data_IF_948247025466
#
_entry.id   IF_948247025466
#
_cell.length_a   1.000
_cell.length_b   1.000
_cell.length_c   1.000
_cell.angle_alpha   90.00
_cell.angle_beta   90.00
_cell.angle_gamma   90.00
#
_symmetry.space_group_name_H-M   'P 1'
#
loop_
_entity.id
_entity.type
_entity.pdbx_description
1 polymer ?
#
# COMPACT_ATOMS: atom_id res chain seq x y z
N UNK A 1 8.59 55.45 23.46
CA UNK A 1 9.07 54.40 22.36
C UNK A 1 9.91 52.98 22.26
N UNK A 2 10.76 52.73 23.94
CA UNK A 2 11.17 51.71 24.05
C UNK A 2 9.38 50.43 24.00
N UNK A 3 8.28 50.97 24.78
CA UNK A 3 7.51 49.93 24.90
C UNK A 3 6.80 49.66 23.69
N UNK A 4 6.91 50.61 22.79
CA UNK A 4 5.93 49.71 21.58
C UNK A 4 6.77 49.06 20.50
N UNK A 5 7.98 49.60 20.37
CA UNK A 5 9.12 48.18 20.06
C UNK A 5 9.31 46.68 20.79
N UNK A 6 9.05 46.81 21.91
CA UNK A 6 9.02 45.22 22.54
C UNK A 6 6.95 44.55 22.61
N UNK A 7 6.12 45.29 22.16
CA UNK A 7 5.41 44.70 21.06
C UNK A 7 4.65 44.41 20.08
N UNK A 8 6.24 45.12 19.01
CA UNK A 8 6.26 44.41 17.65
C UNK A 8 7.37 43.19 17.66
N UNK A 9 8.14 43.12 18.72
CA UNK A 9 9.08 42.35 19.00
C UNK A 9 8.09 40.42 19.36
N UNK A 10 7.38 40.79 20.58
CA UNK A 10 7.11 39.83 20.94
C UNK A 10 6.12 38.53 19.55
N UNK A 11 5.67 38.96 18.81
CA UNK A 11 4.89 38.17 17.25
C UNK A 11 6.27 37.67 16.59
N UNK A 12 7.23 38.52 16.36
CA UNK A 12 8.16 37.96 15.35
C UNK A 12 8.67 36.37 16.52
N UNK A 13 9.32 36.78 17.96
CA UNK A 13 9.53 35.96 18.38
C UNK A 13 8.68 34.44 18.90
N UNK A 14 7.41 34.81 18.65
CA UNK A 14 6.41 33.73 18.46
C UNK A 14 6.53 33.17 17.53
N UNK A 15 6.58 33.32 16.64
CA UNK A 15 6.70 33.00 14.86
C UNK A 15 7.92 32.23 14.47
N UNK A 16 9.01 32.75 15.35
CA UNK A 16 10.44 31.70 15.20
C UNK A 16 10.47 30.75 16.06
N UNK A 17 9.74 30.90 17.09
CA UNK A 17 9.76 29.42 18.01
C UNK A 17 8.70 28.81 17.47
N UNK A 18 7.54 28.94 16.52
CA UNK A 18 7.07 28.31 15.89
C UNK A 18 7.73 27.43 15.06
N UNK A 19 8.45 27.66 14.15
CA UNK A 19 9.37 27.42 13.35
C UNK A 19 10.35 26.69 13.74
N UNK A 20 11.03 26.86 14.96
CA UNK A 20 11.86 26.18 15.45
C UNK A 20 11.26 24.68 16.22
N UNK A 21 9.83 24.94 16.83
CA UNK A 21 9.02 23.57 16.78
C UNK A 21 9.41 22.42 15.82
N UNK A 22 10.65 21.88 15.74
CA UNK A 22 10.98 20.38 15.18
C UNK A 22 9.80 19.68 15.17
N UNK A 23 8.55 20.09 14.24
CA UNK A 23 8.27 18.93 13.80
C UNK A 23 9.32 17.68 12.64
N UNK A 24 9.71 16.63 13.57
CA UNK A 24 10.37 15.88 12.66
C UNK A 24 9.33 15.15 11.71
N UNK A 25 8.92 15.82 10.61
CA UNK A 25 8.68 15.46 9.45
C UNK A 25 9.23 14.15 8.84
N UNK A 26 9.11 13.30 9.36
CA UNK A 26 9.21 11.99 9.34
C UNK A 26 9.42 11.88 7.30
N UNK A 27 10.51 12.49 6.84
CA UNK A 27 11.19 12.47 5.52
C UNK A 27 11.75 11.12 5.34
N UNK A 28 11.43 9.95 4.98
CA UNK A 28 11.74 9.36 4.62
C UNK A 28 12.93 9.71 3.60
N UNK A 29 14.38 9.63 4.18
CA UNK A 29 15.32 10.01 3.13
C UNK A 29 14.95 9.23 1.71
N UNK A 30 14.62 9.83 0.72
CA UNK A 30 14.35 9.24 -1.06
C UNK A 30 16.04 9.20 -1.15
N UNK A 31 16.78 7.57 -0.74
CA UNK A 31 17.50 7.62 -1.15
C UNK A 31 17.73 7.71 -2.92
N UNK A 32 18.96 8.58 -3.14
CA UNK A 32 19.18 8.59 -4.80
C UNK A 32 19.07 7.57 -5.66
N UNK A 33 19.84 6.33 -4.88
CA UNK A 33 19.43 5.38 -5.70
C UNK A 33 18.42 4.84 -6.42
N UNK A 34 17.20 4.81 -5.29
CA UNK A 34 16.15 4.52 -5.61
C UNK A 34 15.04 5.34 -5.91
N UNK A 35 15.79 6.50 -6.96
CA UNK A 35 15.11 7.80 -7.57
C UNK A 35 13.95 7.00 -8.50
N UNK A 36 15.07 6.48 -9.35
CA UNK A 36 14.36 6.04 -11.28
C UNK A 36 13.48 4.44 -10.57
N UNK A 37 12.96 4.22 -9.20
CA UNK A 37 12.24 3.32 -9.08
C UNK A 37 10.58 3.49 -9.13
N UNK A 38 10.40 4.88 -9.14
CA UNK A 38 9.34 5.55 -9.01
C UNK A 38 8.76 5.50 -10.49
N UNK A 39 9.65 5.72 -11.21
CA UNK A 39 9.16 6.30 -12.84
C UNK A 39 8.32 5.15 -13.71
N UNK A 40 7.02 5.76 -14.29
CA UNK A 40 6.22 5.13 -14.64
C UNK A 40 6.58 4.07 -15.79
N UNK A 41 6.05 2.69 -15.67
CA UNK A 41 6.58 1.78 -16.54
C UNK A 41 5.13 1.52 -17.60
N UNK A 42 5.49 1.23 -19.07
CA UNK A 42 4.81 0.68 -19.75
C UNK A 42 5.25 -0.14 -20.74
N UNK A 43 3.84 -1.59 -20.44
CA UNK A 43 4.24 -2.61 -20.93
C UNK A 43 2.87 -3.33 -21.63
N UNK A 44 3.41 -3.51 -22.54
CA UNK A 44 1.93 -3.70 -23.95
C UNK A 44 0.66 -3.49 -23.77
N UNK A 45 0.08 -4.20 -23.35
CA UNK A 45 -1.62 -3.29 -22.85
C UNK A 45 -1.43 -2.84 -21.69
N UNK A 46 -0.60 -2.85 -20.72
CA UNK A 46 -0.48 -2.41 -19.63
C UNK A 46 0.50 -1.04 -19.66
N UNK A 47 -0.22 0.02 -19.14
CA UNK A 47 0.21 1.50 -19.34
C UNK A 47 0.21 2.04 -17.48
N UNK A 48 1.24 2.93 -17.66
CA UNK A 48 1.68 4.24 -16.59
C UNK A 48 1.95 2.99 -15.25
N UNK A 49 2.81 2.14 -15.36
CA UNK A 49 2.73 1.33 -14.12
C UNK A 49 3.74 1.70 -13.26
N UNK A 50 3.41 2.23 -11.69
CA UNK A 50 4.46 2.13 -10.88
C UNK A 50 4.76 1.57 -9.93
N UNK A 51 5.13 1.63 -8.77
CA UNK A 51 5.35 0.89 -7.60
C UNK A 51 4.36 0.45 -6.99
N UNK A 52 4.23 -1.12 -6.44
CA UNK A 52 5.54 -1.40 -6.39
C UNK A 52 5.61 -3.14 -7.28
N UNK A 53 5.44 -2.45 -8.81
CA UNK A 53 5.86 -3.61 -9.76
C UNK A 53 7.17 -2.79 -10.25
N UNK A 54 8.37 -3.95 -10.86
CA UNK A 54 9.47 -4.02 -11.09
C UNK A 54 9.38 -4.76 -12.06
N UNK A 55 10.37 -4.06 -12.97
CA UNK A 55 11.19 -4.87 -14.47
C UNK A 55 11.58 -3.76 -15.48
N UNK A 56 11.38 -4.57 -16.49
CA UNK A 56 11.46 -3.67 -18.36
C UNK A 56 13.26 -3.04 -17.77
N UNK A 57 13.57 -2.08 -18.18
CA UNK A 57 14.25 -1.03 -17.40
C UNK A 57 14.93 -0.53 -16.57
N UNK A 58 13.99 -0.48 -15.53
CA UNK A 58 14.06 -0.80 -14.15
C UNK A 58 15.04 -1.61 -13.45
N UNK A 59 15.86 -1.11 -12.48
CA UNK A 59 17.61 -1.36 -11.95
C UNK A 59 16.69 -2.34 -10.94
N UNK A 60 17.30 -3.65 -11.13
CA UNK A 60 16.98 -5.01 -10.36
C UNK A 60 17.18 -4.94 -8.70
N UNK A 61 17.53 -3.65 -8.58
CA UNK A 61 17.24 -3.19 -6.80
C UNK A 61 15.67 -2.41 -6.18
N UNK A 62 15.63 -2.33 -7.53
CA UNK A 62 13.84 -1.50 -7.39
C UNK A 62 12.40 -2.51 -7.18
N UNK A 63 12.49 -3.70 -7.06
CA UNK A 63 12.02 -5.21 -7.09
C UNK A 63 12.26 -5.89 -6.09
N UNK A 64 11.72 -7.11 -5.55
CA UNK A 64 12.04 -8.73 -5.25
C UNK A 64 12.97 -9.27 -5.98
N UNK A 65 14.39 -10.22 -5.86
CA UNK A 65 14.46 -10.37 -6.91
C UNK A 65 13.98 -11.95 -7.58
N UNK A 66 12.76 -12.16 -6.58
CA UNK A 66 11.61 -13.84 -7.34
C UNK A 66 10.37 -13.30 -7.45
N UNK A 67 9.12 -13.46 -7.25
CA UNK A 67 8.31 -13.88 -6.95
C UNK A 67 8.02 -14.12 -5.34
N UNK A 68 7.49 -12.96 -4.35
CA UNK A 68 7.09 -13.26 -3.28
C UNK A 68 5.51 -13.35 -2.99
N UNK A 69 5.17 -14.09 -2.43
CA UNK A 69 3.87 -13.84 -2.06
C UNK A 69 3.79 -13.19 -0.44
N UNK A 70 3.13 -12.16 -0.71
CA UNK A 70 3.31 -10.81 0.24
C UNK A 70 2.02 -11.76 1.31
N UNK A 71 2.08 -12.47 2.48
CA UNK A 71 1.23 -12.82 3.08
C UNK A 71 0.99 -11.77 4.52
N UNK A 72 0.30 -11.13 4.40
CA UNK A 72 0.06 -10.29 5.35
C UNK A 72 0.16 -11.32 6.69
N UNK A 73 0.36 -10.64 7.96
CA UNK A 73 0.60 -10.98 9.60
C UNK A 73 -0.93 -11.68 10.21
N UNK A 74 -1.91 -12.43 9.74
CA UNK A 74 -2.87 -12.83 10.40
C UNK A 74 -2.93 -13.00 12.34
N UNK A 75 -1.91 -12.55 12.93
CA UNK A 75 -2.12 -12.30 14.17
C UNK A 75 -2.26 -11.00 14.48
N UNK A 76 -2.11 -10.53 13.28
CA UNK A 76 -2.22 -9.16 13.89
C UNK A 76 -3.20 -7.68 12.82
N UNK A 77 -3.55 -8.42 11.55
CA UNK A 77 -4.03 -7.62 10.67
C UNK A 77 -5.39 -9.03 9.80
N UNK A 78 -6.76 -8.14 9.86
CA UNK A 78 -7.53 -8.86 9.24
C UNK A 78 -7.79 -8.20 7.32
N UNK A 79 -8.41 -9.50 6.81
CA UNK A 79 -8.79 -8.77 5.50
C UNK A 79 -10.44 -8.12 5.60
N UNK A 80 -10.27 -6.71 5.38
CA UNK A 80 -11.87 -6.36 5.39
C UNK A 80 -12.41 -6.84 4.82
N UNK A 81 -14.12 -6.80 5.19
CA UNK A 81 -15.35 -7.16 4.11
C UNK A 81 -15.25 -6.68 2.66
N UNK A 82 -15.16 -7.04 1.62
CA UNK A 82 -15.35 -6.62 0.58
C UNK A 82 -14.50 -6.96 -0.73
N UNK A 83 -13.25 -7.48 -0.44
CA UNK A 83 -12.24 -7.57 -0.66
C UNK A 83 -12.50 -9.08 -1.53
N UNK A 84 -12.02 -8.89 -2.75
CA UNK A 84 -11.55 -10.24 -3.55
C UNK A 84 -10.56 -10.14 -3.90
N UNK A 85 -9.61 -11.43 -4.78
CA UNK A 85 -8.16 -11.55 -5.21
C UNK A 85 -8.24 -11.26 -6.66
N UNK A 86 -7.66 -10.43 -7.00
CA UNK A 86 -6.45 -10.06 -8.46
C UNK A 86 -5.62 -11.09 -8.67
N UNK A 87 -5.72 -12.38 -9.24
CA UNK A 87 -4.45 -12.83 -9.09
C UNK A 87 -3.49 -12.73 -10.54
N UNK A 88 -2.34 -12.62 -10.61
CA UNK A 88 -1.46 -12.05 -11.47
C UNK A 88 -0.72 -13.55 -11.76
N UNK A 89 -0.67 -14.20 -13.29
CA UNK A 89 0.04 -15.45 -13.19
C UNK A 89 1.37 -15.49 -14.35
N UNK A 90 2.49 -15.63 -13.97
CA UNK A 90 3.89 -15.21 -14.84
C UNK A 90 4.56 -16.36 -15.12
N UNK A 91 4.80 -16.11 -16.31
CA UNK A 91 5.49 -17.30 -16.87
C UNK A 91 4.91 -18.00 -18.00
N UNK A 92 3.60 -18.24 -18.37
CA UNK A 92 2.74 -18.69 -18.90
C UNK A 92 3.37 -19.33 -20.33
N UNK A 93 3.00 -20.25 -20.81
CA UNK A 93 3.67 -20.95 -21.71
C UNK A 93 2.84 -21.13 -22.85
N UNK A 94 1.49 -20.91 -21.99
CA UNK A 94 0.68 -20.99 -23.52
C UNK A 94 -0.38 -19.67 -23.36
N UNK A 95 -1.03 -19.54 -24.94
CA UNK A 95 -1.94 -18.29 -24.65
C UNK A 95 -3.35 -18.81 -24.86
N UNK A 96 -4.05 -19.87 -24.63
CA UNK A 96 -5.06 -20.05 -24.70
C UNK A 96 -5.31 -20.84 -23.28
N UNK A 97 -5.66 -19.64 -21.51
CA UNK A 97 -5.60 -20.99 -20.69
C UNK A 97 -6.88 -20.33 -20.30
N UNK A 98 -8.14 -21.37 -20.12
CA UNK A 98 -9.83 -21.13 -19.50
C UNK A 98 -9.61 -20.37 -18.37
N UNK A 99 -10.38 -19.36 -18.19
CA UNK A 99 -10.96 -18.71 -17.32
C UNK A 99 -9.85 -17.54 -16.82
N UNK A 100 -8.61 -17.67 -17.75
CA UNK A 100 -8.06 -16.31 -17.79
C UNK A 100 -8.08 -15.12 -18.43
N UNK A 101 -7.91 -14.01 -17.86
CA UNK A 101 -9.02 -12.86 -18.86
C UNK A 101 -7.45 -11.99 -19.42
N UNK A 102 -7.42 -11.15 -20.49
CA UNK A 102 -6.60 -10.43 -21.58
C UNK A 102 -5.00 -10.85 -21.12
N UNK A 103 -4.54 -11.03 -22.48
CA UNK A 103 -2.75 -11.62 -22.02
C UNK A 103 -1.86 -10.40 -22.35
N UNK A 104 -1.09 -10.20 -21.23
CA UNK A 104 -0.17 -8.92 -21.30
C UNK A 104 1.18 -9.61 -21.68
N UNK A 105 2.01 -9.18 -22.60
CA UNK A 105 3.10 -9.77 -23.00
C UNK A 105 3.87 -9.21 -22.15
N UNK A 106 4.94 -9.36 -21.87
CA UNK A 106 6.02 -8.51 -20.46
C UNK A 106 7.41 -8.13 -21.47
N UNK A 107 7.48 -7.24 -20.57
CA UNK A 107 8.35 -6.34 -20.91
C UNK A 107 9.78 -6.03 -19.90
N UNK A 108 10.45 -7.01 -20.73
CA UNK A 108 12.29 -6.80 -20.82
C UNK A 108 12.37 -7.81 -21.84
N UNK A 109 13.66 -8.27 -22.29
CA UNK A 109 14.18 -9.11 -23.84
C UNK A 109 14.03 -10.69 -23.76
N UNK A 110 13.12 -11.31 -22.74
CA UNK A 110 13.12 -12.51 -22.54
C UNK A 110 11.58 -12.57 -22.67
N UNK A 111 10.74 -12.00 -22.91
CA UNK A 111 8.86 -12.02 -23.53
C UNK A 111 8.26 -12.74 -22.48
N UNK A 112 8.64 -12.73 -21.65
CA UNK A 112 7.56 -13.56 -20.62
C UNK A 112 6.13 -13.28 -21.08
N UNK A 113 4.99 -13.75 -20.27
CA UNK A 113 3.81 -14.36 -20.73
C UNK A 113 3.33 -13.50 -19.21
N UNK A 114 2.39 -12.71 -18.97
CA UNK A 114 1.73 -12.71 -17.88
C UNK A 114 0.50 -12.19 -17.83
N UNK A 115 -0.64 -13.10 -17.23
CA UNK A 115 -1.73 -13.10 -17.22
C UNK A 115 -2.71 -12.83 -16.14
N UNK A 116 -4.07 -12.24 -15.78
CA UNK A 116 -4.45 -12.10 -14.60
C UNK A 116 -5.95 -12.84 -14.91
N UNK A 117 -6.61 -12.85 -13.19
CA UNK A 117 -7.92 -13.54 -13.39
C UNK A 117 -8.87 -12.80 -12.04
N UNK A 118 -9.82 -12.65 -12.02
CA UNK A 118 -10.72 -11.34 -11.39
C UNK A 118 -11.59 -12.63 -10.07
N UNK A 119 -11.15 -14.42 -10.66
CA UNK A 119 -11.59 -15.44 -10.27
C UNK A 119 -10.89 -16.46 -10.39
N UNK A 120 -10.83 -17.29 -9.22
CA UNK A 120 -10.12 -18.41 -9.47
C UNK A 120 -10.18 -19.38 -10.70
N UNK A 121 -9.55 -19.33 -11.73
CA UNK A 121 -9.88 -20.18 -12.63
C UNK A 121 -10.30 -21.84 -12.20
N UNK A 122 -11.10 -22.90 -12.63
CA UNK A 122 -11.68 -24.01 -12.59
C UNK A 122 -10.30 -24.92 -11.90
N UNK A 123 -9.34 -24.34 -12.93
CA UNK A 123 -8.05 -25.35 -12.77
C UNK A 123 -7.26 -24.27 -12.33
N UNK A 124 -6.01 -24.29 -11.68
CA UNK A 124 -4.53 -24.07 -11.49
C UNK A 124 -3.71 -23.99 -12.77
N UNK A 125 -3.52 -22.69 -13.21
CA UNK A 125 -2.62 -22.68 -13.97
C UNK A 125 -1.05 -22.85 -13.49
N UNK A 126 -0.88 -22.44 -12.11
CA UNK A 126 0.47 -23.00 -11.38
C UNK A 126 0.53 -24.91 -11.25
N UNK A 127 -0.61 -25.26 -11.12
CA UNK A 127 -0.58 -26.43 -10.91
C UNK A 127 -0.14 -27.68 -12.17
N UNK A 128 -1.33 -26.92 -13.07
CA UNK A 128 -1.26 -27.26 -14.50
C UNK A 128 0.13 -27.22 -15.36
N UNK A 129 1.06 -26.71 -14.45
CA UNK A 129 2.77 -26.02 -15.29
C UNK A 129 2.46 -25.01 -16.19
N UNK A 130 1.00 -24.55 -16.62
CA UNK A 130 0.64 -23.75 -17.88
C UNK A 130 1.36 -22.43 -17.53
N UNK A 131 1.56 -21.89 -16.39
CA UNK A 131 1.99 -20.74 -15.89
C UNK A 131 3.31 -21.14 -14.65
N UNK A 132 4.44 -20.37 -14.38
CA UNK A 132 5.26 -20.77 -13.09
C UNK A 132 4.93 -20.28 -11.76
N UNK A 133 4.49 -19.19 -11.76
CA UNK A 133 3.59 -18.58 -10.48
C UNK A 133 2.49 -17.86 -10.65
N UNK A 134 1.92 -17.55 -9.26
CA UNK A 134 0.75 -17.09 -9.21
C UNK A 134 0.93 -16.20 -7.87
N UNK A 135 0.50 -15.13 -8.14
CA UNK A 135 0.43 -13.78 -6.90
C UNK A 135 -1.17 -13.24 -6.73
N UNK A 136 -1.42 -13.63 -5.93
CA UNK A 136 -2.53 -12.74 -5.75
C UNK A 136 -2.56 -11.56 -4.69
N UNK A 137 -2.97 -10.47 -5.23
CA UNK A 137 -3.32 -9.14 -4.91
C UNK A 137 -5.01 -9.23 -4.38
N UNK A 138 -5.30 -8.65 -2.71
CA UNK A 138 -6.48 -7.91 -2.40
C UNK A 138 -6.94 -7.04 -3.26
N UNK A 139 -7.93 -6.72 -3.80
CA UNK A 139 -9.03 -5.52 -4.44
C UNK A 139 -9.81 -5.50 -3.85
N UNK A 140 -10.37 -4.10 -3.33
CA UNK A 140 -11.97 -4.15 -4.00
C UNK A 140 -12.64 -4.49 -4.96
N UNK A 141 -13.93 -5.42 -4.26
CA UNK A 141 -15.01 -6.34 -5.31
C UNK A 141 -15.34 -4.75 -6.48
N UNK A 142 -15.67 -3.86 -5.65
CA UNK A 142 -16.21 -2.85 -6.62
C UNK A 142 -15.19 -2.17 -7.54
N UNK A 143 -14.03 -2.50 -7.07
CA UNK A 143 -12.63 -2.35 -8.48
C UNK A 143 -12.21 -3.15 -9.35
N UNK A 144 -12.51 -4.82 -8.99
CA UNK A 144 -12.26 -5.52 -9.60
C UNK A 144 -13.28 -5.90 -10.78
N UNK A 145 -14.86 -5.61 -10.20
CA UNK A 145 -16.23 -5.44 -11.15
C UNK A 145 -15.66 -3.65 -12.28
N UNK A 146 -15.12 -2.92 -11.78
CA UNK A 146 -14.97 -2.02 -12.63
C UNK A 146 -13.83 -2.20 -13.70
N UNK A 147 -12.87 -2.97 -13.45
CA UNK A 147 -12.08 -3.59 -14.61
C UNK A 147 -12.31 -4.75 -15.64
N UNK A 148 -13.33 -5.25 -14.53
CA UNK A 148 -14.13 -6.43 -15.69
C UNK A 148 -14.92 -5.69 -16.87
N UNK A 149 -15.45 -4.32 -16.44
CA UNK A 149 -16.12 -3.71 -17.34
C UNK A 149 -14.95 -2.65 -18.49
N UNK A 150 -14.10 -3.13 -18.17
CA UNK A 150 -13.16 -2.43 -18.62
C UNK A 150 -12.98 -0.78 -18.57
N UNK A 151 -13.89 -0.24 -17.09
CA UNK A 151 -13.83 1.22 -17.28
C UNK A 151 -12.74 1.98 -16.16
N UNK A 152 -11.56 0.95 -15.36
CA UNK A 152 -10.85 1.66 -15.07
C UNK A 152 -9.29 0.37 -15.36
N UNK A 153 -8.02 0.52 -15.40
CA UNK A 153 -6.86 0.15 -15.55
C UNK A 153 -6.84 -0.93 -14.35
N UNK A 154 -5.32 -1.48 -14.67
CA UNK A 154 -4.93 -2.39 -13.84
C UNK A 154 -4.25 -2.17 -12.91
N UNK A 155 -3.38 -0.75 -13.18
CA UNK A 155 -2.44 0.21 -12.51
C UNK A 155 -3.54 0.89 -11.16
N UNK A 156 -4.79 1.23 -12.09
CA UNK A 156 -6.12 1.85 -10.99
C UNK A 156 -6.52 1.10 -10.00
N UNK A 157 -6.50 -0.14 -10.17
CA UNK A 157 -7.27 -1.44 -9.25
C UNK A 157 -6.25 -1.79 -8.39
N UNK A 158 -5.31 -1.89 -8.44
CA UNK A 158 -3.69 -2.14 -7.13
C UNK A 158 -3.64 -0.90 -6.87
N UNK A 159 -3.52 0.12 -7.03
CA UNK A 159 -3.31 1.27 -6.46
C UNK A 159 -3.90 1.95 -5.97
N UNK A 160 -5.35 1.92 -5.96
CA UNK A 160 -6.28 1.92 -4.86
C UNK A 160 -6.14 1.41 -3.53
N UNK A 161 -5.05 0.39 -3.43
CA UNK A 161 -4.92 -0.98 -2.38
C UNK A 161 -5.94 -1.10 -2.07
N UNK A 162 -6.04 -1.70 -0.42
CA UNK A 162 -6.96 -2.31 0.04
C UNK A 162 -6.38 -1.82 1.78
N UNK A 163 -7.94 -1.69 2.27
CA UNK A 163 -7.91 -1.83 3.91
C UNK A 163 -8.30 -2.95 4.56
N UNK A 164 -6.59 -3.12 5.53
CA UNK A 164 -6.38 -4.22 6.19
C UNK A 164 -7.08 -3.95 7.98
N UNK A 165 -7.72 -4.51 8.19
CA UNK A 165 -8.62 -4.49 9.71
C UNK A 165 -7.03 -4.50 10.51
N UNK A 166 -6.95 -3.73 11.61
CA UNK A 166 -6.26 -4.05 13.07
C UNK A 166 -7.05 -4.98 14.02
N UNK A 167 -5.97 -6.36 13.84
CA UNK A 167 -7.27 -7.22 14.66
C UNK A 167 -6.64 -6.96 15.96
N UNK A 168 -6.78 -5.86 16.91
CA UNK A 168 -7.14 -5.78 18.33
C UNK A 168 -8.53 -5.56 19.07
N UNK A 169 -8.69 -6.84 19.33
CA UNK A 169 -9.66 -6.98 20.07
C UNK A 169 -9.55 -6.65 21.50
N UNK A 170 -9.35 -5.84 21.99
CA UNK A 170 -9.26 -5.56 23.65
C UNK A 170 -9.78 -4.29 24.27
N UNK A 171 -10.83 -4.30 25.32
CA UNK A 171 -11.43 -3.51 26.27
C UNK A 171 -10.74 -2.29 26.16
N UNK A 172 -9.42 -2.06 26.39
CA UNK A 172 -9.04 -1.01 26.08
C UNK A 172 -8.87 -0.39 25.00
N UNK A 173 -9.12 -0.82 23.75
CA UNK A 173 -9.09 0.18 22.15
C UNK A 173 -10.52 0.48 22.15
N UNK A 174 -11.98 -0.35 22.69
CA UNK A 174 -13.16 -0.28 23.00
C UNK A 174 -12.91 1.34 23.69
N UNK A 175 -12.26 1.59 24.87
CA UNK A 175 -12.76 2.58 25.80
C UNK A 175 -11.49 3.84 24.97
N UNK A 176 -10.46 3.59 24.46
CA UNK A 176 -9.57 4.21 23.55
C UNK A 176 -10.73 4.80 22.30
N UNK A 177 -11.30 4.31 21.25
CA UNK A 177 -12.02 5.23 20.52
C UNK A 177 -13.42 5.77 21.11
N UNK A 178 -13.82 5.45 22.24
CA UNK A 178 -15.03 5.91 23.00
C UNK A 178 -14.64 7.24 23.55
N UNK A 179 -13.12 7.56 23.81
CA UNK A 179 -12.67 8.59 24.45
C UNK A 179 -12.03 9.91 23.30
N UNK A 180 -12.20 9.34 21.86
CA UNK A 180 -12.37 10.01 20.62
C UNK A 180 -10.69 9.76 20.18
N UNK A 181 -9.75 8.86 20.68
CA UNK A 181 -8.79 8.65 20.04
C UNK A 181 -8.64 6.85 19.07
N UNK A 182 -7.52 6.90 18.63
CA UNK A 182 -7.79 5.93 18.05
C UNK A 182 -6.36 4.50 18.29
N UNK A 183 -6.63 3.53 18.30
CA UNK A 183 -6.01 2.48 18.31
C UNK A 183 -4.86 2.04 18.17
N UNK A 184 -3.40 2.19 18.85
CA UNK A 184 -2.72 1.09 17.92
C UNK A 184 -2.18 0.22 18.39
N UNK A 185 -1.01 -0.64 18.22
CA UNK A 185 -0.54 -2.18 18.63
C UNK A 185 0.85 -1.53 18.89
N UNK A 186 1.45 -1.95 20.28
CA UNK A 186 2.45 -0.95 21.77
C UNK A 186 3.56 -2.29 20.94
N UNK A 187 4.73 -1.57 20.43
CA UNK A 187 5.84 -2.60 20.29
C UNK A 187 7.42 -2.68 21.43
N UNK A 188 7.27 -1.11 21.94
CA UNK A 188 8.30 -0.75 22.68
C UNK A 188 7.87 0.55 23.50
N UNK A 189 6.78 0.57 23.11
CA UNK A 189 5.94 1.74 23.87
C UNK A 189 6.64 3.37 24.20
N UNK A 190 4.90 3.94 23.84
CA UNK A 190 5.07 5.55 24.81
C UNK A 190 3.46 5.78 25.03
N UNK A 191 2.16 5.22 24.42
CA UNK A 191 0.89 4.74 24.57
C UNK A 191 0.26 3.43 23.32
N UNK A 192 -0.79 3.01 23.88
CA UNK A 192 -1.53 2.57 22.83
C UNK A 192 -2.95 3.17 22.11
N UNK A 193 -3.38 3.93 22.55
CA UNK A 193 -4.58 5.47 22.37
C UNK A 193 -3.48 6.71 22.24
N UNK A 194 -4.11 6.80 20.44
CA UNK A 194 -3.62 7.92 20.19
C UNK A 194 -4.39 8.72 19.92
N UNK A 195 -4.24 10.09 20.72
CA UNK A 195 -4.91 11.14 21.01
C UNK A 195 -4.61 12.54 20.34
N UNK A 196 -5.30 13.50 20.15
CA UNK A 196 -4.51 14.86 19.82
C UNK A 196 -3.79 15.33 20.51
N UNK A 197 -3.39 15.04 21.49
CA UNK A 197 -2.17 16.04 22.71
C UNK A 197 -0.84 14.93 22.77
N UNK A 198 -1.11 13.83 23.05
CA UNK A 198 -0.21 12.91 23.05
C UNK A 198 -0.97 11.22 23.45
N UNK A 199 0.08 10.26 22.83
CA UNK A 199 -0.64 8.60 22.85
C UNK A 199 -0.86 8.50 24.47
N UNK A 200 -1.53 7.92 25.10
CA UNK A 200 -2.01 7.17 26.59
C UNK A 200 -1.79 5.38 26.29
N UNK A 201 -2.31 5.51 27.56
CA UNK A 201 -2.47 4.12 28.26
C UNK A 201 -3.93 3.95 27.73
N UNK A 202 -4.49 4.32 27.95
CA UNK A 202 -6.34 3.43 27.56
C UNK A 202 -7.12 4.39 26.92
N UNK A 203 -6.87 5.77 27.29
CA UNK A 203 -8.17 6.71 27.08
C UNK A 203 -7.69 7.86 27.34
N UNK A 204 -8.18 8.94 26.10
CA UNK A 204 -7.32 10.24 26.01
C UNK A 204 -8.63 11.04 26.78
N UNK A 205 -7.76 12.09 27.39
CA UNK A 205 -7.84 12.94 28.76
C UNK A 205 -8.74 14.32 28.22
N UNK A 206 -10.60 14.03 28.61
CA UNK A 206 -11.19 15.06 28.21
C UNK A 206 -10.36 16.36 28.69
N UNK A 207 -10.46 17.36 27.85
CA UNK A 207 -10.23 18.61 27.95
C UNK A 207 -11.32 19.39 28.64
#
# INVERSE_FOLDING_TARGET
MHTLLLQSLFPLLLITSFLSINVELSLSQDNEQYTNCGEDINCGGFRNISYPFWGVNRANYCGPKTYVTTNINFSLFDYTSGLTNLTFYYACNTSNIPGLNSSSQACNTNNTTVRYAMRSPPVDPVATRACKTGVSVPVFTTAALALKADRITIKEVVGRGFELGLQIDNVQCKSCVESGGKCGLNTTSRGFCFCLDEPYATTCNAK
#
